data_IF_140506846448
#
_entry.id   IF_140506846448
#
_cell.length_a   1.000
_cell.length_b   1.000
_cell.length_c   1.000
_cell.angle_alpha   90.00
_cell.angle_beta   90.00
_cell.angle_gamma   90.00
#
_symmetry.space_group_name_H-M   'P 1'
#
loop_
_entity.id
_entity.type
_entity.pdbx_description
1 polymer ?
#
# COMPACT_ATOMS: atom_id res chain seq x y z
N UNK A 1 7.65 1.55 2.82
CA UNK A 1 9.07 1.31 1.89
C UNK A 1 8.71 0.66 0.64
N UNK A 2 9.22 1.22 -0.82
CA UNK A 2 8.88 0.20 -1.50
C UNK A 2 10.25 -0.60 -2.29
N UNK A 3 10.60 -1.75 -2.27
CA UNK A 3 11.97 -1.91 -2.50
C UNK A 3 11.69 -2.17 -4.59
N UNK A 4 13.06 -1.56 -5.02
CA UNK A 4 13.36 -1.27 -6.43
C UNK A 4 13.15 -2.44 -7.08
N UNK A 5 12.68 -2.03 -8.25
CA UNK A 5 12.12 -3.71 -9.11
C UNK A 5 13.78 -4.68 -9.46
N UNK A 6 13.03 -5.77 -9.83
CA UNK A 6 14.35 -6.71 -10.22
C UNK A 6 15.45 -7.16 -9.03
N UNK A 7 15.12 -6.38 -7.43
CA UNK A 7 16.03 -6.83 -6.54
C UNK A 7 15.60 -7.85 -6.27
N UNK A 8 14.20 -8.50 -5.69
CA UNK A 8 13.45 -9.13 -5.12
C UNK A 8 13.76 -10.71 -5.96
N UNK A 9 13.56 -11.77 -5.42
CA UNK A 9 13.64 -13.26 -6.15
C UNK A 9 12.21 -13.75 -6.67
N UNK A 10 12.01 -14.34 -7.79
CA UNK A 10 10.77 -14.93 -8.48
C UNK A 10 10.21 -15.49 -7.30
N UNK A 11 10.38 -16.59 -6.25
CA UNK A 11 9.50 -16.98 -5.04
C UNK A 11 8.78 -16.03 -4.54
N UNK A 12 9.76 -15.55 -3.70
CA UNK A 12 9.62 -13.58 -3.16
C UNK A 12 8.37 -12.64 -3.52
N UNK A 13 8.57 -12.62 -4.78
CA UNK A 13 7.68 -11.69 -5.33
C UNK A 13 6.04 -12.94 -5.90
N UNK A 14 6.08 -14.11 -6.28
CA UNK A 14 5.01 -14.84 -6.28
C UNK A 14 4.18 -15.04 -5.08
N UNK A 15 4.69 -14.94 -4.00
CA UNK A 15 4.33 -15.20 -2.32
C UNK A 15 3.34 -14.14 -1.88
N UNK A 16 4.40 -12.69 -2.03
CA UNK A 16 3.86 -11.56 -1.72
C UNK A 16 2.55 -11.29 -2.78
N UNK A 17 2.95 -11.85 -4.08
CA UNK A 17 1.72 -11.57 -5.06
C UNK A 17 0.39 -12.14 -4.72
N UNK A 18 0.62 -13.40 -4.34
CA UNK A 18 -0.62 -14.74 -3.71
C UNK A 18 -1.11 -13.84 -2.08
N UNK A 19 -0.28 -13.68 -1.58
CA UNK A 19 -0.91 -12.83 -0.34
C UNK A 19 -1.75 -11.38 -0.12
N UNK A 20 -1.35 -10.84 -1.60
CA UNK A 20 -1.86 -9.18 -1.94
C UNK A 20 -3.36 -9.35 -2.30
N UNK A 21 -3.52 -10.50 -3.54
CA UNK A 21 -4.41 -10.89 -4.29
C UNK A 21 -5.50 -11.38 -3.57
N UNK A 22 -5.29 -12.19 -2.46
CA UNK A 22 -5.93 -13.02 -1.55
C UNK A 22 -6.87 -11.71 -0.30
N UNK A 23 -5.78 -11.40 0.58
CA UNK A 23 -6.27 -10.23 0.85
C UNK A 23 -6.69 -9.12 0.56
N UNK A 24 -6.73 -8.30 -0.62
CA UNK A 24 -7.16 -7.36 -2.00
C UNK A 24 -8.88 -8.33 -2.01
N UNK A 25 -9.00 -9.20 -2.49
CA UNK A 25 -10.02 -10.51 -2.79
C UNK A 25 -11.38 -10.55 -2.26
N UNK A 26 -10.43 -10.54 -0.67
CA UNK A 26 -11.32 -10.79 0.53
C UNK A 26 -11.94 -9.57 0.96
N UNK A 27 -10.98 -8.28 1.08
CA UNK A 27 -11.85 -7.27 1.14
C UNK A 27 -12.73 -6.70 0.58
N UNK A 28 -12.76 -6.50 -0.97
CA UNK A 28 -13.20 -6.13 -1.53
C UNK A 28 -14.34 -6.84 -2.08
N UNK A 29 -14.57 -8.53 -1.36
CA UNK A 29 -15.70 -8.72 -1.33
C UNK A 29 -16.40 -8.70 -0.27
N UNK A 30 -16.36 -8.09 0.73
CA UNK A 30 -16.70 -8.10 2.32
C UNK A 30 -17.02 -6.42 1.80
N UNK A 31 -16.81 -5.86 1.35
CA UNK A 31 -16.87 -4.38 1.49
C UNK A 31 -18.31 -3.91 1.17
N UNK A 32 -18.97 -3.09 1.18
CA UNK A 32 -20.80 -2.72 0.89
C UNK A 32 -20.42 -1.31 0.15
N UNK A 33 -21.43 -1.13 -0.87
CA UNK A 33 -21.09 -0.48 -1.88
C UNK A 33 -21.43 1.21 -0.96
N UNK A 34 -22.12 1.26 0.00
CA UNK A 34 -22.28 2.49 0.88
C UNK A 34 -21.22 2.95 1.78
N UNK A 35 -19.96 2.00 1.64
CA UNK A 35 -18.82 2.23 2.84
C UNK A 35 -17.64 2.58 1.33
N UNK A 36 -17.34 2.88 -0.25
CA UNK A 36 -16.97 3.01 -1.16
C UNK A 36 -16.25 4.69 -0.70
N UNK A 37 -17.52 5.56 -0.46
CA UNK A 37 -16.56 7.12 -0.57
C UNK A 37 -15.92 7.02 0.55
N UNK A 38 -16.07 6.40 1.45
CA UNK A 38 -15.37 6.62 2.70
C UNK A 38 -14.06 5.68 2.94
N UNK A 39 -13.83 4.54 2.14
CA UNK A 39 -12.21 4.00 1.35
C UNK A 39 -11.68 4.78 0.75
N UNK A 40 -12.67 5.49 -0.01
CA UNK A 40 -11.80 6.55 -1.30
C UNK A 40 -11.28 7.52 -0.46
N UNK A 41 -11.78 8.35 0.67
CA UNK A 41 -11.48 9.40 1.39
C UNK A 41 -9.98 8.65 1.83
N UNK A 42 -9.92 7.49 2.82
CA UNK A 42 -9.15 6.96 3.14
C UNK A 42 -8.16 6.76 2.23
N UNK A 43 -7.95 6.16 1.74
CA UNK A 43 -6.98 6.12 0.53
C UNK A 43 -6.39 7.18 -0.17
N UNK A 44 -7.37 8.05 -0.65
CA UNK A 44 -6.36 9.58 -1.07
C UNK A 44 -5.94 9.88 0.45
N UNK A 45 -6.42 10.04 1.72
CA UNK A 45 -5.41 10.48 2.57
C UNK A 45 -4.10 9.87 3.09
N UNK A 46 -4.03 8.71 2.83
CA UNK A 46 -2.81 7.86 2.95
C UNK A 46 -1.96 8.13 1.73
N UNK A 47 -2.51 8.28 0.54
CA UNK A 47 -1.55 8.98 -0.37
C UNK A 47 -1.04 10.30 -0.28
N UNK A 48 -1.84 10.98 -0.24
CA UNK A 48 -1.17 12.59 -0.45
C UNK A 48 -0.48 12.59 1.21
N UNK A 49 -0.69 11.86 2.57
CA UNK A 49 0.15 11.28 3.90
C UNK A 49 1.66 10.91 3.15
N UNK A 50 1.60 9.93 2.15
CA UNK A 50 2.86 9.61 1.87
C UNK A 50 3.65 10.06 1.32
N UNK A 51 2.89 11.34 0.78
CA UNK A 51 3.99 12.63 -0.32
C UNK A 51 4.83 13.38 0.56
N UNK A 52 4.41 13.30 2.24
CA UNK A 52 5.05 14.13 2.94
C UNK A 52 6.25 13.34 3.69
N UNK A 53 7.45 14.47 3.11
CA UNK A 53 8.99 13.79 3.42
C UNK A 53 9.17 14.64 4.82
N UNK A 54 9.32 13.89 5.60
CA UNK A 54 9.71 14.29 6.92
C UNK A 54 11.61 14.22 7.04
N UNK A 55 12.36 15.36 6.94
CA UNK A 55 14.20 14.93 7.02
C UNK A 55 13.95 14.16 8.49
N UNK A 56 15.12 13.32 8.08
CA UNK A 56 15.59 12.33 9.49
C UNK A 56 17.15 12.37 9.26
N UNK A 57 17.94 13.31 9.81
CA UNK A 57 19.54 13.34 9.23
C UNK A 57 19.53 13.07 8.01
N UNK A 58 20.59 12.44 7.09
CA UNK A 58 21.11 12.68 5.95
C UNK A 58 19.91 12.06 5.12
N UNK A 59 18.85 11.45 5.60
CA UNK A 59 17.62 10.48 4.46
C UNK A 59 15.73 11.13 5.44
N UNK A 60 15.15 10.80 4.54
CA UNK A 60 13.83 11.33 4.78
C UNK A 60 13.07 10.21 4.62
N UNK A 61 12.26 10.10 5.93
CA UNK A 61 11.11 9.67 5.33
C UNK A 61 9.71 10.17 5.39
N UNK A 62 9.12 9.24 4.80
CA UNK A 62 7.38 9.15 4.21
C UNK A 62 6.09 9.27 5.57
N UNK A 63 4.93 9.66 6.16
CA UNK A 63 4.27 9.94 7.01
C UNK A 63 3.85 8.18 7.28
N UNK A 64 4.00 7.12 5.73
CA UNK A 64 3.57 5.88 5.69
C UNK A 64 4.64 5.04 5.00
#
# INVERSE_FOLDING_TARGET
>A
MHISEGILSAPVLITGAGLTVTAVGYSLKKMEHKEVPKVAILSSVFFVASLIHVPVGPSSVHLI
#
